data_IF_647038431437
#
_entry.id   IF_647038431437
#
_cell.length_a   1.000
_cell.length_b   1.000
_cell.length_c   1.000
_cell.angle_alpha   90.00
_cell.angle_beta   90.00
_cell.angle_gamma   90.00
#
_symmetry.space_group_name_H-M   'P 1'
#
loop_
_entity.id
_entity.type
_entity.pdbx_description
1 polymer ?
#
# COMPACT_ATOMS: atom_id res chain seq x y z
N UNK A 1 -25.05 -4.45 0.10
CA UNK A 1 -24.45 -4.63 1.58
C UNK A 1 -23.32 -4.57 0.60
N UNK A 2 -21.68 -3.86 0.95
CA UNK A 2 -20.58 -3.34 0.19
C UNK A 2 -19.32 -4.54 0.51
N UNK A 3 -19.28 -5.30 1.98
CA UNK A 3 -19.03 -6.39 2.28
C UNK A 3 -19.15 -7.69 1.56
N UNK A 4 -18.30 -8.76 0.90
CA UNK A 4 -17.84 -9.89 0.43
C UNK A 4 -17.07 -10.73 1.29
N UNK A 5 -17.36 -11.49 1.77
CA UNK A 5 -16.08 -12.99 2.26
C UNK A 5 -15.89 -13.92 1.21
N UNK A 6 -15.04 -14.08 0.93
CA UNK A 6 -14.14 -15.10 0.05
C UNK A 6 -13.49 -16.35 1.03
N UNK A 7 -13.96 -17.42 1.29
CA UNK A 7 -13.41 -18.60 1.73
C UNK A 7 -12.42 -18.86 1.00
N UNK A 8 -10.87 -19.30 0.94
CA UNK A 8 -9.93 -20.62 0.53
C UNK A 8 -10.51 -21.89 1.16
N UNK A 9 -10.59 -23.09 0.23
CA UNK A 9 -11.03 -24.53 0.74
C UNK A 9 -9.60 -24.98 2.11
N UNK A 10 -8.31 -24.25 1.58
CA UNK A 10 -7.29 -24.24 2.76
C UNK A 10 -6.32 -22.96 2.73
N UNK A 11 -5.60 -23.30 3.84
CA UNK A 11 -4.54 -22.35 3.71
C UNK A 11 -3.35 -22.36 3.02
N UNK A 12 -3.50 -21.14 1.75
CA UNK A 12 -2.98 -21.17 0.86
C UNK A 12 -1.96 -19.13 0.61
N UNK A 13 -2.02 -18.80 2.08
CA UNK A 13 -1.06 -17.76 1.79
C UNK A 13 -1.34 -16.50 1.59
N UNK A 14 -0.90 -15.57 1.81
CA UNK A 14 -1.49 -14.09 1.53
C UNK A 14 -1.01 -13.79 -0.28
N UNK A 15 -0.45 -14.37 -0.97
CA UNK A 15 -0.15 -14.50 -2.47
C UNK A 15 -1.32 -15.02 -3.23
N UNK A 16 -2.30 -16.02 -3.03
CA UNK A 16 -3.43 -16.78 -3.38
C UNK A 16 -4.20 -16.25 -2.81
N UNK A 17 -4.49 -15.62 -1.81
CA UNK A 17 -5.58 -15.01 -1.36
C UNK A 17 -5.76 -13.57 -2.00
N UNK A 18 -4.97 -13.00 -1.76
CA UNK A 18 -5.00 -11.46 -3.21
C UNK A 18 -5.21 -11.70 -4.55
N UNK A 19 -4.72 -13.00 -4.98
CA UNK A 19 -5.22 -13.60 -6.20
C UNK A 19 -6.69 -13.82 -6.50
N UNK A 20 -6.90 -14.62 -5.07
CA UNK A 20 -8.42 -14.67 -5.15
C UNK A 20 -9.37 -13.87 -5.36
N UNK A 21 -9.27 -12.82 -4.32
CA UNK A 21 -9.89 -11.28 -4.16
C UNK A 21 -9.67 -10.71 -5.51
N UNK A 22 -8.79 -10.65 -6.37
CA UNK A 22 -8.60 -9.60 -7.33
C UNK A 22 -9.22 -10.50 -8.57
N UNK A 23 -9.54 -11.86 -8.73
CA UNK A 23 -9.89 -12.47 -10.15
C UNK A 23 -11.99 -12.60 -9.84
N UNK A 24 -12.15 -11.88 -8.81
CA UNK A 24 -13.12 -11.41 -8.41
C UNK A 24 -13.83 -10.28 -8.01
N UNK A 25 -12.73 -8.89 -8.08
CA UNK A 25 -13.05 -7.45 -7.85
C UNK A 25 -13.40 -7.20 -9.05
N UNK A 26 -14.57 -5.92 -8.98
CA UNK A 26 -15.37 -5.27 -9.97
C UNK A 26 -14.82 -3.88 -10.03
N UNK A 27 -13.76 -3.21 -9.19
CA UNK A 27 -13.57 -2.07 -9.16
C UNK A 27 -12.32 -1.60 -10.65
N UNK A 28 -12.21 -0.32 -10.58
CA UNK A 28 -11.04 -0.29 -11.75
C UNK A 28 -9.90 -0.45 -11.25
N UNK A 29 -9.98 -0.07 -9.98
CA UNK A 29 -8.43 -0.20 -8.93
C UNK A 29 -8.67 -0.74 -7.97
N UNK A 30 -7.46 -1.63 -8.11
CA UNK A 30 -7.53 -2.82 -6.57
C UNK A 30 -7.01 -1.77 -5.18
N UNK A 31 -7.21 -2.04 -4.27
CA UNK A 31 -6.29 -1.77 -2.98
C UNK A 31 -6.57 -2.85 -2.08
N UNK A 32 -5.23 -2.85 -1.65
CA UNK A 32 -4.55 -4.00 -0.95
C UNK A 32 -4.51 -3.85 0.66
N UNK A 33 -5.09 -3.90 1.92
CA UNK A 33 -5.17 -3.40 3.24
C UNK A 33 -4.71 -4.97 3.78
N UNK A 34 -3.83 -4.83 4.84
CA UNK A 34 -3.40 -5.82 5.88
C UNK A 34 -5.19 -5.32 6.75
N UNK A 35 -5.26 -6.53 6.85
CA UNK A 35 -6.30 -7.10 8.32
C UNK A 35 -6.79 -6.39 10.05
N UNK A 36 -5.42 -5.57 9.72
CA UNK A 36 -5.21 -5.18 11.29
C UNK A 36 -4.94 -3.35 10.65
N UNK A 37 -5.60 -2.63 9.89
CA UNK A 37 -5.18 -1.59 9.34
C UNK A 37 -6.20 -0.24 9.66
N UNK A 38 -6.10 0.96 10.17
CA UNK A 38 -7.00 1.71 10.33
C UNK A 38 -6.62 3.23 9.35
N UNK A 39 -7.51 3.53 8.60
CA UNK A 39 -7.50 4.24 7.57
C UNK A 39 -7.63 5.67 7.87
N UNK A 40 -6.96 6.66 7.29
CA UNK A 40 -6.74 8.09 8.42
C UNK A 40 -7.82 8.87 7.33
N UNK A 41 -7.68 10.62 7.28
CA UNK A 41 -9.12 11.29 6.67
C UNK A 41 -8.46 11.67 5.57
N UNK A 42 -8.79 11.37 4.32
CA UNK A 42 -8.28 11.39 2.96
C UNK A 42 -7.53 10.49 2.62
N UNK A 43 -7.43 9.25 2.91
CA UNK A 43 -6.05 8.49 2.59
C UNK A 43 -6.33 7.63 1.04
N UNK A 44 -7.92 8.10 0.35
CA UNK A 44 -8.07 7.02 -0.72
C UNK A 44 -8.05 8.25 -2.19
N UNK A 45 -7.94 9.69 -2.03
CA UNK A 45 -8.18 10.21 -3.34
C UNK A 45 -6.19 10.42 -3.71
N UNK A 46 -5.50 10.32 -2.96
CA UNK A 46 -4.28 10.66 -3.20
C UNK A 46 -3.82 9.11 -3.18
N UNK A 47 -3.78 7.88 -3.35
CA UNK A 47 -3.46 7.04 -3.78
C UNK A 47 -4.49 6.60 -5.36
N UNK A 48 -5.46 7.17 -5.29
CA UNK A 48 -6.14 7.35 -6.80
C UNK A 48 -5.47 7.81 -7.94
N UNK A 49 -5.48 9.30 -7.53
CA UNK A 49 -4.69 10.22 -8.74
C UNK A 49 -3.83 9.77 -9.57
N UNK A 50 -2.55 9.63 -8.84
CA UNK A 50 -1.36 8.95 -9.77
C UNK A 50 -2.09 7.73 -10.61
N UNK A 51 -2.33 7.17 -10.46
CA UNK A 51 -3.19 5.94 -11.06
C UNK A 51 -4.03 6.43 -12.07
N UNK A 52 -4.86 7.25 -11.88
CA UNK A 52 -5.87 7.79 -12.93
C UNK A 52 -5.24 9.15 -13.99
N UNK A 53 -4.01 9.34 -13.63
CA UNK A 53 -3.14 9.89 -14.75
C UNK A 53 -2.05 8.78 -15.72
N UNK A 54 -1.71 7.83 -14.57
CA UNK A 54 -1.44 6.85 -15.52
C UNK A 54 -1.01 5.34 -14.76
N UNK A 55 -2.45 4.69 -15.62
CA UNK A 55 -2.83 3.32 -15.11
C UNK A 55 -1.62 1.89 -14.64
N UNK A 56 -0.81 2.69 -15.17
CA UNK A 56 0.75 1.54 -15.32
C UNK A 56 1.36 2.01 -13.54
N UNK A 57 0.96 3.11 -13.09
CA UNK A 57 1.37 3.38 -11.88
C UNK A 57 1.10 2.56 -10.58
N UNK A 58 1.42 1.69 -9.30
CA UNK A 58 1.12 1.56 -8.21
C UNK A 58 1.65 2.39 -7.01
N UNK A 59 0.63 2.60 -6.48
CA UNK A 59 0.97 3.54 -5.37
C UNK A 59 0.40 3.06 -3.91
N UNK A 60 1.62 3.42 -3.08
CA UNK A 60 1.53 2.71 -1.99
C UNK A 60 1.45 4.21 -0.43
N UNK A 61 0.71 4.32 0.67
CA UNK A 61 0.46 5.19 1.33
C UNK A 61 1.66 5.62 2.52
N UNK A 62 2.12 6.10 2.84
CA UNK A 62 2.73 6.25 3.92
C UNK A 62 1.69 5.22 5.12
N UNK A 63 2.61 4.75 6.09
CA UNK A 63 2.02 3.83 6.55
C UNK A 63 2.83 3.96 8.40
N UNK A 64 1.58 4.76 9.04
CA UNK A 64 2.03 5.45 10.54
C UNK A 64 1.78 3.82 11.23
N UNK A 65 2.06 4.17 12.37
CA UNK A 65 2.20 2.94 13.23
C UNK A 65 1.05 3.14 14.40
N UNK A 66 0.06 2.08 14.74
CA UNK A 66 -0.65 1.25 15.91
C UNK A 66 0.46 0.72 16.65
N UNK A 67 0.80 1.11 18.20
CA UNK A 67 1.54 -0.01 18.67
C UNK A 67 0.96 -0.96 19.44
N UNK A 68 1.27 -1.74 19.20
CA UNK A 68 0.71 -3.29 19.37
C UNK A 68 0.61 -3.72 20.76
N UNK A 69 0.62 -2.89 21.93
CA UNK A 69 0.64 -2.99 23.70
C UNK A 69 -0.51 -2.02 23.92
N UNK A 70 -0.52 -0.82 22.89
CA UNK A 70 -1.08 0.14 23.63
C UNK A 70 -2.35 0.16 22.89
N UNK A 71 -2.27 0.22 21.14
CA UNK A 71 -2.89 0.79 20.06
C UNK A 71 -3.25 2.24 19.80
N UNK A 72 -1.95 2.87 20.43
CA UNK A 72 -1.60 4.05 20.33
C UNK A 72 -1.64 4.53 18.46
N UNK A 73 -2.03 5.34 17.90
CA UNK A 73 -1.36 6.04 16.58
C UNK A 73 -0.34 7.00 16.78
N UNK A 74 0.46 6.77 16.47
CA UNK A 74 1.52 7.80 15.50
C UNK A 74 1.87 7.64 14.44
N UNK A 75 2.13 9.29 14.01
CA UNK A 75 3.11 9.17 12.43
C UNK A 75 4.20 8.41 12.67
N UNK A 76 4.38 7.82 11.64
CA UNK A 76 5.91 6.73 11.30
C UNK A 76 6.88 8.00 11.55
N UNK A 77 7.05 8.59 10.60
CA UNK A 77 7.89 9.73 10.21
C UNK A 77 7.55 10.47 8.84
N UNK A 78 8.17 11.53 8.57
CA UNK A 78 8.28 12.65 7.44
C UNK A 78 7.99 12.03 5.94
N UNK A 79 8.57 10.32 5.92
CA UNK A 79 7.76 9.52 4.76
C UNK A 79 9.70 8.88 4.84
N UNK A 80 9.94 7.89 3.79
CA UNK A 80 10.84 6.81 3.31
C UNK A 80 10.88 6.31 2.29
N UNK A 81 11.62 5.69 1.52
CA UNK A 81 11.88 4.87 0.35
C UNK A 81 12.59 3.47 0.54
N UNK A 82 11.45 2.18 -0.19
CA UNK A 82 11.78 1.18 0.10
C UNK A 82 12.79 0.83 -0.69
N UNK A 83 13.40 -0.17 0.01
CA UNK A 83 14.84 -0.97 -1.00
C UNK A 83 15.11 -2.25 -0.58
N UNK A 84 15.78 -3.05 -0.69
CA UNK A 84 16.41 -4.08 -0.15
C UNK A 84 17.82 -4.10 -0.30
N UNK A 85 18.74 -5.04 0.82
CA UNK A 85 20.00 -5.31 1.09
C UNK A 85 20.22 -6.44 -0.12
N UNK A 86 21.62 -6.62 0.14
CA UNK A 86 21.93 -8.34 -0.72
C UNK A 86 21.28 -9.44 0.05
N UNK A 87 20.47 -9.07 1.29
CA UNK A 87 20.23 -10.82 1.58
C UNK A 87 18.52 -10.38 1.58
N UNK A 88 18.05 -9.69 0.60
CA UNK A 88 16.74 -9.13 0.05
C UNK A 88 15.53 -8.87 1.43
N UNK A 89 16.62 -8.25 2.68
CA UNK A 89 15.68 -7.91 3.30
C UNK A 89 14.84 -6.22 2.92
N UNK A 90 13.77 -6.45 3.47
CA UNK A 90 13.45 -4.68 2.92
C UNK A 90 13.82 -4.07 4.49
N UNK A 91 14.58 -2.77 3.42
CA UNK A 91 14.87 -1.20 4.52
C UNK A 91 14.33 -0.19 3.86
N UNK A 92 14.32 0.48 4.92
CA UNK A 92 13.66 2.12 4.35
C UNK A 92 14.94 3.01 4.24
N UNK A 93 15.01 3.65 3.18
CA UNK A 93 16.20 4.80 2.69
C UNK A 93 15.81 6.24 2.69
N UNK A 94 16.66 7.55 3.22
CA UNK A 94 15.79 8.36 3.24
C UNK A 94 15.16 9.06 2.10
N UNK A 95 14.41 9.70 1.73
CA UNK A 95 13.18 10.54 0.73
C UNK A 95 15.24 11.46 0.14
N UNK A 96 14.58 11.71 -0.48
CA UNK A 96 15.84 12.18 -1.59
C UNK A 96 15.47 14.07 -1.44
N UNK A 97 16.82 14.88 -1.68
CA UNK A 97 16.88 16.50 -1.32
C UNK A 97 15.54 17.37 -2.59
N UNK A 98 15.03 16.81 -3.41
CA UNK A 98 14.46 16.77 -4.41
C UNK A 98 12.80 17.08 -3.50
N UNK A 99 12.42 15.47 -3.37
CA UNK A 99 11.48 15.10 -2.36
C UNK A 99 10.83 16.16 -1.13
N UNK A 100 12.35 16.13 -0.47
CA UNK A 100 11.86 16.77 0.65
C UNK A 100 11.59 18.47 0.68
N UNK A 101 11.81 18.92 -1.15
CA UNK A 101 11.08 20.24 -1.03
C UNK A 101 9.44 20.55 -1.04
N UNK A 102 9.33 19.18 -1.50
CA UNK A 102 7.82 19.12 -1.79
C UNK A 102 7.15 17.64 -1.43
N UNK A 103 6.80 17.86 0.33
CA UNK A 103 6.86 16.45 0.58
C UNK A 103 5.40 15.84 0.70
N UNK A 104 4.43 16.52 0.22
CA UNK A 104 3.66 16.34 -0.05
C UNK A 104 2.74 15.79 -1.33
N UNK A 105 3.92 15.44 -2.12
CA UNK A 105 3.88 15.39 -3.57
C UNK A 105 4.41 14.09 -3.75
N UNK A 106 3.72 13.07 -4.48
CA UNK A 106 4.21 11.58 -4.57
C UNK A 106 5.55 11.51 -5.06
N UNK A 107 6.37 10.60 -4.44
CA UNK A 107 7.66 10.22 -4.92
C UNK A 107 8.07 9.17 -5.22
N UNK A 108 9.46 8.82 -5.75
CA UNK A 108 9.35 7.57 -6.73
C UNK A 108 10.11 6.50 -5.61
N UNK A 109 9.51 5.57 -5.01
CA UNK A 109 10.00 4.00 -4.57
C UNK A 109 10.70 2.97 -5.08
N UNK A 110 11.91 2.53 -5.12
CA UNK A 110 12.45 1.74 -5.73
C UNK A 110 11.52 0.23 -5.35
N UNK A 111 11.09 0.23 -4.02
CA UNK A 111 10.55 -0.87 -3.79
C UNK A 111 9.49 -0.63 -2.76
N UNK A 112 8.16 -1.28 -2.70
CA UNK A 112 7.33 -1.13 -1.56
C UNK A 112 7.25 -2.46 -0.51
N UNK A 113 7.02 -2.22 0.71
CA UNK A 113 7.15 -3.20 1.54
C UNK A 113 5.48 -4.06 1.13
N UNK A 114 5.03 -3.89 0.40
CA UNK A 114 3.85 -4.60 0.08
C UNK A 114 2.51 -4.75 0.51
N UNK A 115 2.35 -4.23 2.01
CA UNK A 115 1.17 -4.80 2.84
C UNK A 115 0.17 -4.36 2.12
N UNK A 116 0.13 -2.78 1.82
CA UNK A 116 -0.91 -1.67 1.37
C UNK A 116 -0.08 -1.02 0.39
N UNK A 117 -1.50 -1.32 -0.68
CA UNK A 117 -0.93 -0.70 -2.00
C UNK A 117 -2.02 -0.48 -3.25
N UNK A 118 -2.29 0.18 -3.72
CA UNK A 118 -3.30 0.94 -4.62
C UNK A 118 -2.45 0.62 -6.10
N UNK A 119 -3.45 -0.52 -6.89
CA UNK A 119 -3.16 -0.60 -8.19
C UNK A 119 -4.37 -0.76 -9.81
N UNK A 120 -4.61 -0.29 -10.55
CA UNK A 120 -5.06 -0.52 -12.09
C UNK A 120 -5.46 -1.98 -11.57
N UNK A 121 -6.49 -2.43 -11.73
CA UNK A 121 -7.15 -3.68 -11.99
C UNK A 121 -6.74 -3.83 -13.68
N UNK A 122 -6.38 -3.03 -14.38
CA UNK A 122 -6.04 -3.40 -15.97
C UNK A 122 -4.45 -3.51 -15.55
N UNK A 123 -3.49 -3.31 -15.01
CA UNK A 123 -2.43 -3.68 -15.39
C UNK A 123 -2.02 -4.73 -14.10
N UNK A 124 -2.74 -5.09 -12.89
CA UNK A 124 -2.26 -6.31 -12.18
C UNK A 124 -2.71 -7.48 -12.48
#
# INVERSE_FOLDING_TARGET
>A
PKVKVIHLPKRDGLIRARLAGARVATGEVLIFLDSHTEANVNWLPPLLEPIAEDYRTCVCPLIDVIAYETFEYRAQDEGGRGAFDWEFYYKRLPLLPEDLRNPTEPFKSPVMAGGLFAISTKFF
#
